data_IF_049811567534
#
_entry.id   IF_049811567534
#
_cell.length_a   1.000
_cell.length_b   1.000
_cell.length_c   1.000
_cell.angle_alpha   90.00
_cell.angle_beta   90.00
_cell.angle_gamma   90.00
#
_symmetry.space_group_name_H-M   'P 1'
#
loop_
_entity.id
_entity.type
_entity.pdbx_description
1 polymer ?
#
# COMPACT_ATOMS: atom_id res chain seq x y z
N UNK A 1 -3.27 -22.97 41.28
CA UNK A 1 -4.96 -22.88 40.43
C UNK A 1 -5.22 -21.32 41.13
N UNK A 2 -5.07 -20.17 39.97
CA UNK A 2 -5.18 -19.16 40.50
C UNK A 2 -6.18 -19.31 39.20
N UNK A 3 -7.55 -18.58 39.71
CA UNK A 3 -8.73 -18.16 38.89
C UNK A 3 -8.92 -17.07 38.56
N UNK A 4 -8.65 -16.77 37.10
CA UNK A 4 -8.10 -15.33 36.77
C UNK A 4 -9.41 -14.18 36.23
N UNK A 5 -9.21 -13.31 37.17
CA UNK A 5 -10.31 -12.52 37.31
C UNK A 5 -11.36 -12.47 35.95
N UNK A 6 -12.67 -12.26 35.98
CA UNK A 6 -13.73 -12.34 35.23
C UNK A 6 -13.34 -10.62 34.02
N UNK A 7 -13.77 -10.99 32.91
CA UNK A 7 -12.61 -9.65 32.05
C UNK A 7 -14.33 -8.85 32.05
N UNK A 8 -14.13 -7.25 32.60
CA UNK A 8 -15.40 -6.73 32.49
C UNK A 8 -15.68 -6.69 31.34
N UNK A 9 -17.08 -6.53 31.12
CA UNK A 9 -18.04 -6.06 30.23
C UNK A 9 -18.15 -4.65 29.40
N UNK A 10 -17.07 -3.78 30.24
CA UNK A 10 -17.13 -2.36 30.04
C UNK A 10 -16.13 -1.47 28.46
N UNK A 11 -14.69 -3.07 27.97
CA UNK A 11 -14.16 -2.12 26.69
C UNK A 11 -14.44 -2.63 25.74
N UNK A 12 -15.56 -2.32 24.98
CA UNK A 12 -16.69 -2.37 23.78
C UNK A 12 -15.28 -2.80 22.64
N UNK A 13 -14.91 -4.15 22.40
CA UNK A 13 -14.03 -5.25 21.98
C UNK A 13 -13.87 -4.94 20.92
N UNK A 14 -12.91 -3.43 20.35
CA UNK A 14 -12.92 -3.51 18.75
C UNK A 14 -12.56 -4.81 18.02
N UNK A 15 -13.72 -4.72 17.12
CA UNK A 15 -12.98 -6.07 16.39
C UNK A 15 -11.81 -5.93 15.68
N UNK A 16 -11.62 -4.80 15.52
CA UNK A 16 -10.06 -4.37 14.59
C UNK A 16 -8.98 -5.30 15.66
N UNK A 17 -9.50 -5.45 16.80
CA UNK A 17 -8.52 -5.93 18.03
C UNK A 17 -7.95 -7.28 17.54
N UNK A 18 -8.66 -8.23 17.03
CA UNK A 18 -8.42 -9.91 16.58
C UNK A 18 -7.63 -9.93 15.84
N UNK A 19 -7.21 -8.80 14.68
CA UNK A 19 -6.43 -8.94 13.39
C UNK A 19 -5.44 -9.28 13.84
N UNK A 20 -4.46 -9.72 12.98
CA UNK A 20 -2.79 -10.36 13.75
C UNK A 20 -2.87 -11.03 14.48
N UNK A 21 -3.83 -11.86 16.02
CA UNK A 21 -3.41 -12.34 16.39
C UNK A 21 -3.59 -13.78 16.04
N UNK A 22 -2.78 -15.05 16.41
CA UNK A 22 -3.48 -16.52 16.46
C UNK A 22 -4.78 -16.56 17.06
N UNK A 23 -5.08 -17.32 15.80
CA UNK A 23 -6.92 -18.58 16.54
C UNK A 23 -6.93 -18.66 17.64
N UNK A 24 -5.19 -18.86 18.18
CA UNK A 24 -5.41 -19.48 19.76
C UNK A 24 -5.44 -18.16 21.34
N UNK A 25 -5.07 -17.24 20.59
CA UNK A 25 -4.97 -15.86 21.37
C UNK A 25 -6.33 -15.91 22.97
N UNK A 26 -6.46 -16.00 23.48
CA UNK A 26 -7.31 -16.07 24.69
C UNK A 26 -8.17 -15.05 23.72
N UNK A 27 -8.25 -13.89 23.61
CA UNK A 27 -9.03 -12.89 22.69
C UNK A 27 -10.20 -13.55 21.68
N UNK A 28 -9.34 -13.89 21.31
CA UNK A 28 -10.04 -14.39 20.06
C UNK A 28 -10.59 -15.77 20.04
N UNK A 29 -10.63 -16.66 20.98
CA UNK A 29 -11.34 -17.70 21.45
C UNK A 29 -12.80 -17.21 22.14
N UNK A 30 -12.23 -15.90 23.06
CA UNK A 30 -13.22 -16.13 23.94
C UNK A 30 -14.88 -15.18 22.63
N UNK A 31 -14.22 -14.70 21.69
CA UNK A 31 -14.85 -14.06 20.52
C UNK A 31 -15.44 -15.23 19.34
N UNK A 32 -14.98 -15.84 19.41
CA UNK A 32 -15.76 -17.09 18.59
C UNK A 32 -16.53 -18.04 19.74
N UNK A 33 -16.67 -17.80 21.02
CA UNK A 33 -17.15 -18.43 21.62
C UNK A 33 -18.47 -17.91 22.00
N UNK A 34 -18.46 -16.60 22.28
CA UNK A 34 -19.83 -15.29 21.73
C UNK A 34 -20.56 -15.61 20.88
N UNK A 35 -19.72 -15.97 19.74
CA UNK A 35 -20.49 -16.06 18.82
C UNK A 35 -21.04 -17.78 17.99
N UNK A 36 -20.55 -18.58 19.42
CA UNK A 36 -20.84 -19.91 18.66
C UNK A 36 -19.63 -20.50 17.90
N UNK A 37 -18.71 -19.69 17.19
CA UNK A 37 -17.83 -20.55 16.57
C UNK A 37 -16.84 -21.24 16.60
N UNK A 38 -16.46 -21.80 17.49
CA UNK A 38 -15.43 -22.38 18.42
C UNK A 38 -14.75 -23.47 17.41
N UNK A 39 -14.98 -23.74 16.43
CA UNK A 39 -14.14 -24.65 15.36
C UNK A 39 -14.12 -24.09 14.02
N UNK A 40 -13.43 -24.49 13.05
CA UNK A 40 -13.23 -23.96 11.86
C UNK A 40 -14.33 -24.20 10.85
N UNK A 41 -15.11 -23.66 9.90
CA UNK A 41 -16.15 -24.17 8.81
C UNK A 41 -15.01 -24.44 8.03
N UNK A 42 -13.94 -24.50 7.89
CA UNK A 42 -12.65 -24.84 6.61
C UNK A 42 -11.64 -24.55 7.56
N UNK A 43 -11.15 -25.86 6.92
CA UNK A 43 -9.41 -25.96 7.63
C UNK A 43 -8.65 -26.75 6.87
N UNK A 44 -7.63 -25.90 6.56
CA UNK A 44 -6.41 -26.66 5.29
C UNK A 44 -5.29 -26.01 6.97
N UNK A 45 -4.52 -27.48 7.01
CA UNK A 45 -3.69 -27.42 8.30
C UNK A 45 -2.68 -26.54 8.33
N UNK A 46 -2.49 -25.56 8.80
CA UNK A 46 -1.21 -25.02 8.67
C UNK A 46 -1.31 -23.82 7.65
N UNK A 47 -2.24 -23.94 6.24
CA UNK A 47 -1.95 -22.87 6.04
C UNK A 47 -3.52 -21.75 6.04
N UNK A 48 -4.66 -22.37 6.22
CA UNK A 48 -5.92 -21.31 6.17
C UNK A 48 -7.43 -21.72 7.37
N UNK A 49 -8.06 -21.12 7.99
CA UNK A 49 -9.13 -21.15 8.50
C UNK A 49 -9.78 -20.51 8.50
N UNK A 50 -11.07 -21.06 8.23
CA UNK A 50 -12.83 -19.69 8.06
C UNK A 50 -13.18 -20.19 9.18
N UNK A 51 -13.41 -19.16 10.78
CA UNK A 51 -14.29 -19.38 11.21
C UNK A 51 -15.85 -18.27 11.73
N UNK A 52 -16.83 -19.38 11.51
CA UNK A 52 -17.77 -18.50 11.61
C UNK A 52 -18.79 -18.26 10.21
N UNK A 53 -19.98 -18.86 10.20
CA UNK A 53 -20.36 -18.46 8.94
C UNK A 53 -20.87 -17.16 9.33
N UNK A 54 -20.58 -16.29 7.79
CA UNK A 54 -21.60 -15.21 7.85
C UNK A 54 -22.89 -15.29 7.92
N UNK A 55 -23.63 -16.60 7.17
CA UNK A 55 -24.76 -16.76 6.87
C UNK A 55 -25.97 -17.24 8.73
N UNK A 56 -24.75 -17.93 9.27
CA UNK A 56 -25.66 -18.49 10.37
C UNK A 56 -25.47 -17.10 11.75
N UNK A 57 -24.55 -17.02 11.65
CA UNK A 57 -24.38 -15.54 12.77
C UNK A 57 -24.44 -13.81 12.33
N UNK A 58 -23.90 -13.48 11.00
CA UNK A 58 -23.02 -12.51 10.40
C UNK A 58 -22.34 -11.97 10.74
N UNK A 59 -21.46 -12.88 11.59
CA UNK A 59 -19.77 -12.79 11.93
C UNK A 59 -19.03 -14.11 11.04
N UNK A 60 -17.85 -13.93 10.44
CA UNK A 60 -17.18 -14.14 10.37
C UNK A 60 -15.71 -14.18 10.52
N UNK A 61 -14.47 -14.98 10.59
CA UNK A 61 -13.70 -14.72 10.70
C UNK A 61 -12.43 -15.77 9.56
N UNK A 62 -11.39 -15.22 9.00
CA UNK A 62 -10.39 -15.55 7.90
C UNK A 62 -8.91 -15.64 8.84
N UNK A 63 -8.40 -16.73 8.87
CA UNK A 63 -6.77 -16.92 9.50
C UNK A 63 -6.15 -17.52 8.10
N UNK A 64 -4.75 -17.02 8.40
CA UNK A 64 -3.64 -17.54 7.35
C UNK A 64 -2.71 -18.32 8.12
N UNK A 65 -1.65 -19.03 7.52
CA UNK A 65 -0.47 -20.08 8.32
C UNK A 65 0.10 -18.62 8.51
N UNK A 66 0.85 -18.91 9.50
CA UNK A 66 2.01 -17.82 10.33
C UNK A 66 2.98 -17.69 9.05
N UNK A 67 3.27 -18.70 8.49
CA UNK A 67 4.94 -18.33 7.22
C UNK A 67 3.78 -17.03 6.12
N UNK A 68 2.56 -17.44 5.78
CA UNK A 68 1.92 -16.66 4.57
C UNK A 68 1.59 -15.25 5.21
N UNK A 69 1.41 -15.08 6.47
CA UNK A 69 0.84 -14.02 7.24
C UNK A 69 2.24 -12.79 7.41
N UNK A 70 3.08 -13.81 7.32
CA UNK A 70 5.00 -12.38 7.63
C UNK A 70 5.13 -12.32 6.07
N UNK A 71 4.88 -12.97 5.26
CA UNK A 71 4.75 -12.52 3.73
C UNK A 71 4.37 -11.45 3.52
N UNK A 72 3.38 -11.42 3.58
CA UNK A 72 1.85 -10.67 2.78
C UNK A 72 1.58 -9.65 3.59
N UNK A 73 1.60 -9.45 4.97
CA UNK A 73 0.82 -8.46 5.95
C UNK A 73 2.13 -8.07 6.69
N UNK A 74 3.42 -9.27 7.53
CA UNK A 74 3.72 -8.55 8.67
C UNK A 74 4.31 -9.11 9.60
N UNK A 75 4.70 -8.95 10.86
CA UNK A 75 4.82 -9.30 12.06
C UNK A 75 3.36 -9.49 12.72
N UNK A 76 3.32 -10.73 13.28
CA UNK A 76 1.66 -11.11 13.76
C UNK A 76 1.43 -10.14 15.71
N UNK A 77 0.43 -9.76 15.68
CA UNK A 77 0.76 -9.62 17.09
C UNK A 77 0.68 -10.62 18.45
N UNK A 78 0.18 -11.81 18.16
CA UNK A 78 0.65 -12.43 18.59
C UNK A 78 0.56 -14.23 18.01
N UNK A 79 1.33 -14.93 18.76
CA UNK A 79 1.51 -16.45 18.13
C UNK A 79 2.12 -17.04 19.58
N UNK A 80 1.25 -18.82 19.54
CA UNK A 80 1.40 -19.35 20.55
C UNK A 80 2.65 -20.74 19.88
N UNK A 81 3.31 -20.29 21.13
CA UNK A 81 4.66 -20.93 21.05
C UNK A 81 4.56 -22.72 20.90
N UNK A 82 4.61 -23.87 20.04
CA UNK A 82 4.62 -24.97 20.16
C UNK A 82 3.57 -25.55 19.07
N UNK A 83 2.80 -24.26 18.15
CA UNK A 83 2.18 -25.19 17.60
C UNK A 83 2.81 -24.51 15.88
N UNK A 84 3.45 -25.57 15.20
CA UNK A 84 4.05 -25.51 13.75
C UNK A 84 2.94 -24.99 12.98
N UNK A 85 1.36 -25.25 12.85
CA UNK A 85 0.23 -25.31 12.45
C UNK A 85 -0.21 -23.77 12.78
N UNK A 86 0.46 -22.60 13.64
CA UNK A 86 -0.43 -21.73 13.85
C UNK A 86 -1.03 -21.00 12.85
N UNK A 87 -2.53 -20.20 13.00
CA UNK A 87 -3.05 -19.38 12.31
C UNK A 87 -3.33 -18.16 12.35
N UNK A 88 -2.94 -16.99 11.86
CA UNK A 88 -3.03 -15.58 12.34
C UNK A 88 -4.12 -14.89 11.36
N UNK A 89 -5.17 -14.53 12.41
CA UNK A 89 -6.19 -13.63 11.80
C UNK A 89 -5.85 -12.61 10.81
N UNK A 90 -6.56 -12.68 9.51
CA UNK A 90 -6.09 -11.76 8.66
C UNK A 90 -7.17 -11.50 8.05
N UNK A 91 -8.67 -11.38 8.55
CA UNK A 91 -9.66 -10.76 7.77
C UNK A 91 -10.79 -11.53 8.81
N UNK A 92 -11.82 -10.07 8.76
CA UNK A 92 -12.91 -10.21 9.93
C UNK A 92 -13.93 -9.81 9.32
N UNK A 93 -15.29 -10.20 9.12
CA UNK A 93 -16.52 -10.41 8.16
C UNK A 93 -17.32 -10.25 9.15
N UNK A 94 -18.37 -9.00 9.04
CA UNK A 94 -19.57 -8.55 9.13
C UNK A 94 -20.95 -8.53 8.07
N UNK A 95 -21.94 -9.03 8.54
CA UNK A 95 -22.55 -9.00 7.25
C UNK A 95 -24.19 -9.11 7.43
N UNK A 96 -24.88 -8.42 7.18
CA UNK A 96 -26.41 -8.30 7.64
C UNK A 96 -27.03 -9.56 7.15
N UNK A 97 -28.87 -9.71 7.49
CA UNK A 97 -29.79 -10.83 6.91
C UNK A 97 -29.59 -10.95 4.99
N UNK A 98 -29.45 -12.08 4.97
CA UNK A 98 -29.54 -12.54 3.69
C UNK A 98 -28.29 -12.00 2.30
N UNK A 99 -27.39 -11.34 2.90
CA UNK A 99 -26.23 -10.89 2.70
C UNK A 99 -25.44 -12.15 1.73
N UNK A 100 -25.15 -13.01 2.62
CA UNK A 100 -24.29 -13.93 2.17
C UNK A 100 -25.11 -15.62 1.55
N UNK A 101 -26.43 -15.14 2.01
CA UNK A 101 -27.43 -16.22 1.32
C UNK A 101 -28.75 -16.16 1.26
N UNK A 102 -30.03 -16.24 1.26
CA UNK A 102 -31.47 -16.39 1.36
C UNK A 102 -31.56 -17.15 2.99
N UNK A 103 -32.15 -16.52 4.03
CA UNK A 103 -32.27 -16.72 5.13
C UNK A 103 -31.19 -16.49 6.09
N UNK A 104 -29.72 -16.34 6.12
CA UNK A 104 -28.47 -15.79 6.83
C UNK A 104 -28.99 -14.91 7.77
N UNK A 105 -28.56 -14.95 9.38
CA UNK A 105 -28.73 -14.08 10.41
C UNK A 105 -27.80 -12.56 10.21
N UNK A 106 -28.39 -11.46 10.15
CA UNK A 106 -27.91 -10.21 10.46
C UNK A 106 -26.67 -10.32 11.89
N UNK A 107 -25.42 -9.71 11.37
CA UNK A 107 -24.72 -9.52 12.85
C UNK A 107 -25.54 -8.83 13.66
N UNK A 108 -25.60 -8.71 15.11
CA UNK A 108 -26.18 -8.85 16.04
C UNK A 108 -25.60 -7.43 17.06
N UNK A 109 -24.12 -7.30 16.55
CA UNK A 109 -23.47 -6.47 17.84
C UNK A 109 -22.88 -5.39 16.69
N UNK A 110 -22.63 -4.18 17.69
CA UNK A 110 -21.72 -2.87 17.28
C UNK A 110 -20.97 -3.05 15.59
N UNK A 111 -20.98 -2.65 14.94
CA UNK A 111 -19.90 -2.77 13.78
C UNK A 111 -18.87 -1.73 13.96
N UNK A 112 -17.75 -1.90 13.34
CA UNK A 112 -16.21 -0.94 13.21
C UNK A 112 -16.67 0.46 12.81
N UNK A 113 -16.24 1.53 13.63
CA UNK A 113 -16.11 2.48 13.11
C UNK A 113 -17.49 3.38 13.25
N UNK A 114 -18.30 2.95 13.70
CA UNK A 114 -19.97 3.35 14.14
C UNK A 114 -20.26 3.13 12.76
N UNK A 115 -20.16 2.37 11.76
CA UNK A 115 -21.33 1.79 10.54
C UNK A 115 -22.77 1.45 10.99
N UNK A 116 -23.89 1.08 10.42
CA UNK A 116 -24.26 0.63 10.69
C UNK A 116 -24.92 -0.08 9.26
N UNK A 117 -25.53 -1.19 9.28
CA UNK A 117 -26.20 -1.57 8.32
C UNK A 117 -27.28 -1.27 6.84
N UNK A 118 -27.39 -0.91 6.18
CA UNK A 118 -28.34 0.22 5.89
C UNK A 118 -27.90 1.88 5.57
N UNK A 119 -26.66 1.90 6.08
CA UNK A 119 -25.90 3.27 5.64
C UNK A 119 -25.83 3.15 4.24
N UNK A 120 -26.20 4.49 3.81
CA UNK A 120 -25.95 4.83 2.22
C UNK A 120 -25.00 4.98 2.29
N UNK A 121 -24.04 4.94 0.64
CA UNK A 121 -22.29 4.77 0.53
C UNK A 121 -21.85 5.83 1.06
N UNK A 122 -22.46 7.34 0.84
CA UNK A 122 -22.43 8.45 1.43
C UNK A 122 -21.96 8.34 2.53
N UNK A 123 -22.99 8.10 3.77
CA UNK A 123 -22.65 8.20 4.91
C UNK A 123 -21.65 7.12 5.72
N UNK A 124 -21.37 6.24 4.93
CA UNK A 124 -20.26 4.61 5.14
C UNK A 124 -18.83 5.88 4.81
N UNK A 125 -18.33 6.29 3.76
CA UNK A 125 -17.42 7.29 3.31
C UNK A 125 -17.30 8.20 4.65
N UNK A 126 -18.45 9.37 4.84
CA UNK A 126 -18.52 9.79 5.94
C UNK A 126 -17.76 9.51 7.20
N UNK A 127 -18.08 8.31 7.80
CA UNK A 127 -18.13 7.67 9.01
C UNK A 127 -16.63 7.09 9.15
N UNK A 128 -16.09 6.60 7.80
CA UNK A 128 -14.38 6.10 7.49
C UNK A 128 -13.96 7.64 7.72
N UNK A 129 -14.35 8.69 7.33
CA UNK A 129 -13.33 9.84 7.15
C UNK A 129 -12.59 10.07 6.13
N UNK A 130 -13.00 9.01 4.80
CA UNK A 130 -12.47 8.12 3.66
C UNK A 130 -13.24 8.57 2.11
N UNK A 131 -12.34 8.35 1.36
CA UNK A 131 -13.10 8.01 -0.20
C UNK A 131 -12.97 6.67 -0.03
N UNK A 132 -13.42 6.14 -1.46
CA UNK A 132 -13.08 4.69 -1.54
C UNK A 132 -12.22 4.73 -2.56
N UNK A 133 -10.83 3.83 -2.66
CA UNK A 133 -10.06 3.89 -3.25
C UNK A 133 -10.37 2.83 -4.65
N UNK A 134 -11.15 2.25 -4.42
CA UNK A 134 -11.42 1.69 -5.81
C UNK A 134 -12.92 1.17 -5.33
N UNK A 135 -13.88 1.24 -6.17
CA UNK A 135 -15.85 0.80 -6.26
C UNK A 135 -15.79 -0.03 -7.98
N UNK A 136 -16.05 -1.22 -7.24
CA UNK A 136 -16.53 -2.31 -8.34
C UNK A 136 -17.82 -2.86 -8.20
N UNK A 137 -18.50 -4.04 -9.25
CA UNK A 137 -19.41 -4.56 -8.96
C UNK A 137 -18.95 -5.53 -8.58
N UNK A 138 -20.02 -6.19 -7.44
CA UNK A 138 -19.80 -7.67 -6.42
C UNK A 138 -19.27 -8.72 -8.09
N UNK A 139 -18.57 -9.87 -7.20
CA UNK A 139 -18.63 -11.08 -8.14
C UNK A 139 -19.30 -12.09 -7.55
N UNK A 140 -20.25 -11.83 -6.18
CA UNK A 140 -21.32 -12.72 -5.87
C UNK A 140 -22.27 -12.62 -6.75
N UNK A 141 -22.43 -13.93 -6.75
CA UNK A 141 -23.67 -14.44 -8.20
C UNK A 141 -25.29 -13.60 -7.72
N UNK A 142 -25.98 -12.82 -8.98
CA UNK A 142 -27.00 -12.26 -9.33
C UNK A 142 -28.23 -13.48 -8.11
N UNK A 143 -28.78 -13.00 -7.40
CA UNK A 143 -30.07 -13.79 -6.67
C UNK A 143 -29.45 -14.93 -5.94
N UNK A 144 -28.68 -14.67 -5.68
CA UNK A 144 -27.68 -15.29 -4.03
C UNK A 144 -27.12 -14.55 -2.88
N UNK A 145 -27.08 -13.16 -3.66
CA UNK A 145 -27.17 -12.27 -2.34
C UNK A 145 -27.43 -10.69 -3.08
N UNK A 146 -28.13 -9.83 -1.98
CA UNK A 146 -28.76 -8.53 -2.34
C UNK A 146 -27.20 -7.49 -2.45
N UNK A 147 -26.24 -7.95 -2.89
CA UNK A 147 -24.84 -7.49 -2.70
C UNK A 147 -24.63 -7.24 -4.01
N UNK A 148 -24.77 -5.81 -4.89
CA UNK A 148 -24.08 -5.33 -5.98
C UNK A 148 -22.88 -4.80 -6.14
N UNK A 149 -22.11 -3.80 -4.94
CA UNK A 149 -21.29 -2.96 -5.42
C UNK A 149 -20.23 -3.90 -4.17
N UNK A 150 -18.95 -3.56 -4.22
CA UNK A 150 -17.88 -3.73 -3.34
C UNK A 150 -16.58 -2.31 -3.56
N UNK A 151 -16.69 -1.64 -2.45
CA UNK A 151 -15.89 -0.28 -2.10
C UNK A 151 -14.77 -0.58 -1.05
N UNK A 152 -13.68 -0.58 -1.66
CA UNK A 152 -12.49 -0.63 -0.89
C UNK A 152 -12.40 0.51 -0.40
N UNK A 153 -11.65 1.01 1.13
CA UNK A 153 -11.50 2.08 1.75
C UNK A 153 -9.61 1.53 2.67
N UNK A 154 -9.55 2.81 2.68
CA UNK A 154 -8.19 2.45 3.39
C UNK A 154 -8.58 3.73 4.79
N UNK A 155 -8.08 2.97 5.82
CA UNK A 155 -8.82 3.55 7.29
C UNK A 155 -7.35 3.07 7.82
N UNK A 156 -6.34 4.21 8.37
CA UNK A 156 -4.81 4.35 8.94
C UNK A 156 -4.48 2.54 8.36
N UNK A 157 -3.86 1.88 9.13
CA UNK A 157 -3.37 0.08 8.67
C UNK A 157 -4.61 -0.43 7.99
N UNK A 158 -5.62 -0.15 7.73
CA UNK A 158 -6.95 -1.13 7.32
C UNK A 158 -7.03 -1.05 6.04
N UNK A 159 -7.34 -2.21 5.44
CA UNK A 159 -8.52 -2.14 4.32
C UNK A 159 -10.09 -2.51 4.63
N UNK A 160 -10.98 -2.03 4.48
CA UNK A 160 -11.61 -1.82 5.18
C UNK A 160 -12.93 -2.26 3.84
N UNK A 161 -13.26 -2.73 3.37
CA UNK A 161 -14.28 -3.85 2.39
C UNK A 161 -15.83 -3.35 2.74
N UNK A 162 -16.37 -2.37 2.01
CA UNK A 162 -17.77 -2.32 2.33
C UNK A 162 -18.84 -3.50 0.59
N UNK A 163 -19.14 -4.11 1.08
CA UNK A 163 -20.03 -4.42 0.60
C UNK A 163 -21.79 -3.80 0.55
N UNK A 164 -22.10 -3.56 -1.08
CA UNK A 164 -23.32 -2.64 -1.05
C UNK A 164 -24.41 -3.17 -1.97
N UNK A 165 -25.46 -3.23 -1.54
CA UNK A 165 -26.71 -3.21 -2.10
C UNK A 165 -27.20 -2.75 -3.69
N UNK A 166 -27.95 -3.04 -4.53
CA UNK A 166 -28.41 -2.25 -5.46
C UNK A 166 -28.58 -1.38 -5.54
N UNK A 167 -29.14 -0.52 -4.31
CA UNK A 167 -29.51 0.78 -3.90
C UNK A 167 -28.46 1.45 -3.12
N UNK A 168 -26.98 1.04 -2.88
CA UNK A 168 -26.30 1.63 -2.86
C UNK A 168 -25.96 1.70 -0.97
N UNK A 169 -26.70 0.78 -0.40
CA UNK A 169 -26.96 0.78 0.78
C UNK A 169 -25.89 -0.17 1.63
N UNK A 170 -25.25 -0.58 3.19
CA UNK A 170 -24.02 -0.64 3.89
C UNK A 170 -25.31 -2.18 3.62
N UNK A 171 -24.36 -3.39 3.06
CA UNK A 171 -24.55 -5.09 3.45
C UNK A 171 -24.05 -6.05 4.36
N UNK A 172 -22.65 -5.69 3.75
CA UNK A 172 -21.68 -6.35 4.68
C UNK A 172 -20.43 -5.67 5.17
N UNK A 173 -19.39 -5.32 5.55
CA UNK A 173 -17.92 -5.16 6.05
C UNK A 173 -17.00 -5.82 5.96
N UNK A 174 -16.39 -6.12 5.52
CA UNK A 174 -14.89 -6.72 6.07
C UNK A 174 -13.75 -5.90 6.43
N UNK A 175 -12.87 -6.29 7.66
CA UNK A 175 -11.48 -5.28 7.64
C UNK A 175 -10.63 -6.35 7.95
N UNK A 176 -9.61 -5.91 7.23
CA UNK A 176 -8.27 -6.39 7.16
C UNK A 176 -7.19 -5.99 7.01
N UNK A 177 -5.89 -6.16 7.15
CA UNK A 177 -4.41 -5.16 7.45
C UNK A 177 -4.42 -5.05 5.92
N UNK A 178 -3.76 -3.72 6.00
CA UNK A 178 -3.11 -3.58 4.67
C UNK A 178 -1.99 -4.37 4.61
N UNK A 179 -2.02 -5.18 3.01
CA UNK A 179 -0.80 -5.74 2.98
C UNK A 179 0.50 -4.91 2.85
N UNK A 180 1.99 -5.69 2.81
CA UNK A 180 2.93 -5.04 2.73
C UNK A 180 3.26 -4.04 1.82
N UNK A 181 2.82 -4.60 0.63
CA UNK A 181 3.34 -3.42 -0.79
C UNK A 181 2.56 -2.37 -0.55
N UNK A 182 1.09 -2.31 -0.41
CA UNK A 182 0.21 -0.90 0.15
C UNK A 182 0.67 0.04 1.07
N UNK A 183 1.32 -1.13 2.84
CA UNK A 183 2.13 -0.25 3.52
C UNK A 183 2.97 1.06 3.51
N UNK A 184 3.95 -0.39 3.09
CA UNK A 184 5.22 0.39 2.25
C UNK A 184 4.80 1.83 1.22
N UNK A 185 3.96 1.31 0.12
CA UNK A 185 3.55 2.49 -0.50
C UNK A 185 3.14 3.83 0.21
N UNK A 186 2.10 3.49 1.06
CA UNK A 186 1.61 4.38 1.99
C UNK A 186 2.89 5.49 2.70
N UNK A 187 3.92 4.56 3.68
CA UNK A 187 4.51 4.75 4.27
C UNK A 187 6.08 6.06 3.60
N UNK A 188 5.89 5.71 2.34
CA UNK A 188 6.88 6.13 1.10
C UNK A 188 6.12 7.55 1.02
N UNK A 189 4.97 7.15 0.49
CA UNK A 189 4.23 8.83 0.30
C UNK A 189 4.25 10.05 1.31
N UNK A 190 4.17 9.18 2.49
CA UNK A 190 4.22 10.18 4.25
C UNK A 190 5.34 10.80 4.44
N UNK A 191 6.29 9.85 3.79
CA UNK A 191 7.83 10.16 4.21
C UNK A 191 8.31 11.63 3.24
N UNK A 192 7.76 11.30 1.79
CA UNK A 192 8.04 11.87 0.45
C UNK A 192 7.04 13.20 1.17
N UNK A 193 5.33 12.81 2.14
CA UNK A 193 4.99 14.60 1.98
C UNK A 193 5.48 15.15 3.15
N UNK A 194 6.17 14.40 4.27
CA UNK A 194 7.16 15.02 5.34
C UNK A 194 8.28 16.34 4.59
N UNK A 195 8.56 15.15 3.88
CA UNK A 195 10.29 16.29 3.37
C UNK A 195 9.75 17.31 2.84
N UNK A 196 8.47 17.47 2.00
CA UNK A 196 7.88 18.44 1.54
C UNK A 196 8.07 19.64 1.47
N UNK A 197 8.13 19.60 3.53
CA UNK A 197 8.50 21.25 3.87
C UNK A 197 9.81 21.81 3.61
N UNK A 198 10.53 21.04 3.73
CA UNK A 198 12.49 21.22 3.62
C UNK A 198 12.60 21.64 1.87
N UNK A 199 12.15 21.18 1.03
CA UNK A 199 11.91 21.54 -0.36
C UNK A 199 12.19 23.28 -0.96
N UNK A 200 12.96 23.67 -1.38
CA UNK A 200 14.05 25.19 -0.92
C UNK A 200 12.77 25.73 -2.85
N UNK A 201 12.22 26.07 -2.56
CA UNK A 201 10.68 26.82 -3.51
C UNK A 201 11.65 28.02 -4.33
N UNK A 202 13.07 28.59 -3.63
CA UNK A 202 14.04 29.51 -4.62
C UNK A 202 15.23 28.75 -5.32
N UNK A 203 15.29 27.29 -5.32
CA UNK A 203 16.39 26.84 -5.74
C UNK A 203 16.48 27.20 -7.57
N UNK A 204 15.55 27.51 -8.45
CA UNK A 204 15.30 27.71 -9.44
C UNK A 204 16.71 27.67 -10.02
N UNK A 205 17.41 29.38 -9.95
CA UNK A 205 18.33 29.53 -10.46
C UNK A 205 19.61 28.58 -9.89
N UNK A 206 19.88 27.76 -9.05
CA UNK A 206 20.89 26.81 -9.05
C UNK A 206 20.24 25.42 -9.78
N UNK A 207 19.19 25.38 -9.65
CA UNK A 207 19.03 24.06 -10.71
C UNK A 207 19.34 23.93 -11.87
N UNK A 208 19.09 25.69 -12.43
CA UNK A 208 19.25 25.78 -13.72
C UNK A 208 20.54 26.22 -14.52
N UNK A 209 21.13 26.31 -13.04
CA UNK A 209 22.89 26.62 -13.39
C UNK A 209 23.16 24.74 -13.78
N UNK A 210 22.87 24.23 -13.42
CA UNK A 210 23.39 22.78 -13.29
C UNK A 210 22.84 22.48 -15.01
N UNK A 211 22.57 23.25 -15.59
CA UNK A 211 22.46 22.74 -17.27
C UNK A 211 23.76 22.74 -18.13
N UNK A 212 25.14 23.58 -17.60
CA UNK A 212 26.09 23.39 -17.49
C UNK A 212 27.27 22.35 -17.52
N UNK A 213 26.75 21.94 -16.37
CA UNK A 213 27.12 20.72 -15.81
C UNK A 213 26.70 19.16 -16.19
N UNK A 214 25.54 19.12 -17.59
CA UNK A 214 25.06 17.76 -17.85
C UNK A 214 25.92 16.82 -18.74
N UNK A 215 25.86 15.65 -18.33
CA UNK A 215 27.16 14.80 -18.20
C UNK A 215 27.06 14.53 -20.00
N UNK A 216 26.40 14.45 -21.12
CA UNK A 216 26.43 14.73 -22.23
C UNK A 216 27.60 15.22 -22.88
N UNK A 217 27.69 16.51 -22.38
CA UNK A 217 28.90 16.72 -23.00
C UNK A 217 30.28 16.28 -22.76
N UNK A 218 30.73 15.56 -21.51
CA UNK A 218 31.89 14.71 -21.22
C UNK A 218 31.87 13.39 -21.99
N UNK A 219 30.88 13.14 -22.19
CA UNK A 219 30.15 11.99 -23.24
C UNK A 219 30.48 12.25 -24.49
N UNK A 220 30.55 13.15 -24.99
CA UNK A 220 31.08 13.73 -27.02
C UNK A 220 32.63 13.63 -26.47
N UNK A 221 33.37 14.37 -25.96
CA UNK A 221 35.02 14.56 -25.53
C UNK A 221 35.51 13.63 -25.54
N UNK A 222 35.10 12.54 -24.30
CA UNK A 222 35.33 11.25 -24.16
C UNK A 222 35.37 10.55 -25.90
N UNK A 223 34.65 10.38 -26.36
CA UNK A 223 34.31 9.77 -27.65
C UNK A 223 35.43 10.27 -28.91
N UNK A 224 35.44 11.41 -28.67
CA UNK A 224 36.27 12.04 -29.49
C UNK A 224 37.54 12.05 -29.50
N UNK A 225 38.11 12.04 -28.15
CA UNK A 225 39.76 11.57 -27.35
C UNK A 225 39.61 9.76 -28.12
N UNK A 226 39.08 9.20 -27.84
CA UNK A 226 38.59 7.69 -28.09
C UNK A 226 39.27 7.28 -29.01
N UNK A 227 38.64 8.23 -30.20
CA UNK A 227 38.15 7.87 -31.70
C UNK A 227 37.28 6.77 -31.85
N UNK A 228 36.41 6.87 -30.71
CA UNK A 228 34.75 6.14 -30.63
C UNK A 228 33.40 6.72 -31.21
N UNK A 229 32.76 6.06 -32.40
CA UNK A 229 31.65 6.52 -32.83
C UNK A 229 30.75 6.15 -31.56
N UNK A 230 30.36 7.24 -31.52
CA UNK A 230 28.65 7.28 -30.27
C UNK A 230 27.70 8.14 -31.43
N UNK A 231 26.76 7.53 -31.79
CA UNK A 231 25.37 8.08 -32.39
C UNK A 231 24.89 9.45 -31.70
N UNK A 232 24.86 10.57 -32.53
CA UNK A 232 24.85 11.83 -32.15
C UNK A 232 23.31 12.30 -32.36
N UNK A 233 22.63 11.29 -32.51
CA UNK A 233 21.02 10.98 -32.05
C UNK A 233 20.88 10.50 -30.81
N UNK A 234 21.42 9.77 -30.66
CA UNK A 234 21.42 8.60 -29.42
C UNK A 234 21.82 9.77 -28.37
N UNK A 235 22.59 10.50 -28.02
CA UNK A 235 23.29 11.98 -27.22
C UNK A 235 22.49 12.63 -27.20
N UNK A 236 21.56 13.59 -28.42
CA UNK A 236 20.78 14.32 -28.58
C UNK A 236 19.65 13.69 -27.63
N UNK A 237 19.29 12.60 -27.77
CA UNK A 237 17.95 12.54 -26.93
C UNK A 237 18.01 12.30 -25.68
N UNK A 238 19.75 11.98 -25.18
CA UNK A 238 19.90 11.57 -23.79
C UNK A 238 20.09 12.89 -22.97
N UNK A 239 20.69 14.04 -23.64
CA UNK A 239 20.29 15.69 -23.46
C UNK A 239 19.02 15.99 -23.22
N UNK A 240 17.96 15.55 -24.54
CA UNK A 240 16.90 16.39 -24.22
C UNK A 240 16.35 15.89 -23.30
N UNK A 241 16.32 14.33 -22.46
CA UNK A 241 16.02 13.96 -21.39
C UNK A 241 16.25 14.70 -19.69
N UNK A 242 17.39 15.16 -20.00
CA UNK A 242 18.17 15.88 -18.81
C UNK A 242 17.63 17.06 -18.86
N UNK A 243 17.52 17.84 -20.05
CA UNK A 243 17.21 18.79 -20.34
C UNK A 243 15.19 19.17 -19.30
N UNK A 244 14.78 18.15 -19.57
CA UNK A 244 13.36 17.86 -19.75
C UNK A 244 13.00 17.67 -17.86
N UNK A 245 13.95 16.96 -17.56
CA UNK A 245 14.66 16.82 -16.20
C UNK A 245 14.55 18.01 -15.00
N UNK A 246 15.84 18.83 -15.37
CA UNK A 246 15.59 20.38 -14.82
C UNK A 246 14.45 20.80 -14.64
N UNK A 247 13.94 21.18 -16.04
CA UNK A 247 12.52 21.98 -16.02
C UNK A 247 11.33 21.18 -15.11
N UNK A 248 11.62 19.98 -15.18
CA UNK A 248 10.40 19.31 -13.76
C UNK A 248 10.39 19.99 -12.96
N UNK A 249 11.94 19.57 -12.37
CA UNK A 249 12.68 19.64 -10.67
C UNK A 249 12.22 20.79 -10.68
N UNK A 250 12.70 21.92 -11.45
CA UNK A 250 12.27 23.13 -11.14
C UNK A 250 10.73 23.69 -10.78
N UNK A 251 9.89 22.98 -11.63
CA UNK A 251 8.69 23.15 -11.31
C UNK A 251 7.68 22.45 -10.04
N UNK A 252 8.73 21.18 -9.60
CA UNK A 252 8.19 20.36 -8.72
C UNK A 252 8.66 20.93 -7.52
N UNK A 253 10.29 22.01 -7.20
CA UNK A 253 10.86 22.94 -6.37
C UNK A 253 10.05 24.05 -5.99
N UNK A 254 9.27 24.95 -7.14
CA UNK A 254 8.46 25.68 -6.56
C UNK A 254 7.07 25.41 -6.05
N UNK A 255 6.69 24.32 -6.15
CA UNK A 255 5.41 23.57 -5.46
C UNK A 255 6.18 22.52 -4.37
N UNK A 256 7.16 23.21 -3.72
CA UNK A 256 7.60 21.99 -2.56
C UNK A 256 7.26 20.70 -2.26
N UNK A 257 7.27 20.23 -3.75
CA UNK A 257 6.84 18.73 -3.84
C UNK A 257 8.03 17.48 -4.09
N UNK A 258 8.09 17.03 -3.03
CA UNK A 258 9.08 15.62 -2.67
C UNK A 258 8.20 14.82 -3.77
N UNK A 259 7.15 14.32 -3.36
CA UNK A 259 6.27 13.16 -4.15
C UNK A 259 6.68 13.68 -5.88
N UNK A 260 6.93 15.06 -6.25
CA UNK A 260 6.65 15.36 -7.59
C UNK A 260 8.12 14.98 -8.14
N UNK A 261 9.24 15.53 -7.47
CA UNK A 261 10.88 15.40 -7.72
C UNK A 261 11.05 14.20 -7.68
N UNK A 262 10.41 13.03 -6.72
CA UNK A 262 10.74 11.40 -7.10
C UNK A 262 10.48 11.03 -7.93
N UNK A 263 9.38 11.36 -8.03
CA UNK A 263 8.38 10.83 -9.96
C UNK A 263 9.18 10.93 -10.88
N UNK A 264 9.75 12.36 -10.96
CA UNK A 264 10.54 13.08 -12.16
C UNK A 264 12.05 12.38 -12.20
N UNK A 265 12.89 11.97 -11.36
CA UNK A 265 13.64 11.43 -11.09
C UNK A 265 13.53 9.97 -11.22
N UNK A 266 12.44 8.86 -11.22
CA UNK A 266 11.69 8.08 -11.38
C UNK A 266 11.76 7.94 -13.07
N UNK A 267 10.68 8.84 -13.52
CA UNK A 267 10.52 8.99 -15.06
C UNK A 267 12.07 9.15 -15.81
N UNK A 268 13.00 10.10 -14.95
CA UNK A 268 13.91 10.11 -15.88
C UNK A 268 15.10 9.11 -16.36
N UNK A 269 14.97 8.54 -14.94
CA UNK A 269 15.74 6.81 -15.30
C UNK A 269 15.33 5.93 -15.85
N UNK A 270 13.84 5.70 -15.80
CA UNK A 270 12.87 5.09 -16.57
C UNK A 270 12.97 5.20 -17.87
N UNK A 271 13.30 6.43 -18.66
CA UNK A 271 13.69 6.79 -19.88
C UNK A 271 14.97 6.84 -20.38
N UNK A 272 16.06 7.02 -19.80
CA UNK A 272 17.34 6.63 -19.82
C UNK A 272 17.31 4.91 -20.12
N UNK A 273 16.75 4.08 -19.37
CA UNK A 273 17.23 2.49 -19.46
C UNK A 273 16.00 2.15 -20.55
N UNK A 274 14.85 3.12 -21.25
CA UNK A 274 14.79 2.37 -22.61
C UNK A 274 16.16 2.90 -23.50
N UNK A 275 16.28 4.24 -23.52
CA UNK A 275 17.15 4.84 -24.43
C UNK A 275 18.19 3.56 -24.82
N UNK A 276 18.96 3.36 -23.72
CA UNK A 276 20.19 2.27 -23.38
C UNK A 276 19.96 1.09 -23.64
N UNK A 277 18.39 0.43 -23.49
CA UNK A 277 18.35 -0.64 -24.54
C UNK A 277 18.49 -0.65 -25.64
N UNK A 278 18.23 0.32 -26.33
CA UNK A 278 18.16 0.75 -27.82
C UNK A 278 19.33 0.58 -28.12
N UNK A 279 20.39 1.42 -27.76
CA UNK A 279 21.49 1.44 -28.23
C UNK A 279 23.09 1.71 -27.37
N UNK A 280 23.03 0.59 -26.20
CA UNK A 280 24.14 0.59 -25.11
C UNK A 280 24.64 2.23 -25.00
N UNK A 281 24.07 2.99 -25.05
CA UNK A 281 24.77 4.36 -24.35
C UNK A 281 25.78 4.77 -23.19
N UNK A 282 24.63 4.42 -22.40
CA UNK A 282 25.12 4.16 -20.98
C UNK A 282 25.31 3.00 -20.51
N UNK A 283 27.10 2.99 -20.15
CA UNK A 283 27.69 2.50 -19.54
C UNK A 283 27.96 2.45 -18.16
N UNK A 284 29.46 2.23 -17.65
CA UNK A 284 29.58 2.51 -16.05
C UNK A 284 29.95 3.72 -16.27
N UNK A 285 31.06 4.40 -16.60
CA UNK A 285 31.19 5.20 -16.54
C UNK A 285 30.13 6.60 -16.56
N UNK A 286 29.14 6.75 -17.95
CA UNK A 286 28.23 7.38 -18.12
C UNK A 286 26.80 7.25 -16.93
N UNK A 287 26.70 6.18 -16.50
CA UNK A 287 25.92 5.79 -15.16
C UNK A 287 26.72 6.76 -14.31
N UNK A 288 27.82 6.23 -13.35
CA UNK A 288 28.13 7.11 -12.27
C UNK A 288 27.83 8.62 -12.83
N UNK A 289 28.63 8.99 -13.47
CA UNK A 289 28.03 10.88 -14.07
C UNK A 289 26.64 11.23 -13.60
N UNK A 290 25.83 10.11 -14.68
CA UNK A 290 24.15 10.40 -14.43
C UNK A 290 23.61 10.82 -13.01
N UNK A 291 24.72 9.35 -12.07
CA UNK A 291 24.24 9.21 -10.64
C UNK A 291 24.24 10.55 -9.84
N UNK A 292 25.93 10.79 -10.30
CA UNK A 292 26.52 12.40 -9.50
C UNK A 292 25.48 13.30 -10.22
N UNK A 293 25.12 13.96 -11.07
CA UNK A 293 24.46 14.62 -12.25
C UNK A 293 22.66 14.52 -11.18
N UNK A 294 22.40 13.71 -10.97
CA UNK A 294 21.06 13.57 -10.59
C UNK A 294 21.04 13.88 -9.06
N UNK A 295 21.82 13.03 -8.52
CA UNK A 295 22.05 13.71 -6.34
C UNK A 295 22.51 15.18 -6.26
N UNK A 296 22.82 15.90 -7.61
CA UNK A 296 23.48 17.55 -7.52
C UNK A 296 22.25 18.29 -7.89
N UNK A 297 21.65 17.71 -8.61
CA UNK A 297 19.76 18.21 -8.81
C UNK A 297 19.25 18.39 -7.94
N UNK A 298 19.25 17.12 -7.01
CA UNK A 298 17.77 17.18 -5.43
C UNK A 298 18.24 17.73 -4.71
N UNK A 299 19.67 18.04 -4.40
CA UNK A 299 20.13 18.15 -3.49
C UNK A 299 20.10 19.96 -3.93
N UNK A 300 20.26 20.74 -4.68
CA UNK A 300 20.04 21.76 -5.10
C UNK A 300 18.29 22.18 -4.87
N UNK A 301 17.33 21.50 -4.95
CA UNK A 301 15.96 21.51 -4.75
C UNK A 301 15.69 21.09 -3.17
N UNK A 302 16.60 21.02 -2.31
CA UNK A 302 16.54 20.74 -0.98
C UNK A 302 15.80 19.08 -0.58
N UNK A 303 15.88 18.26 -1.83
CA UNK A 303 15.51 16.78 -1.67
C UNK A 303 16.92 16.07 -0.64
N UNK A 304 16.65 15.87 0.42
CA UNK A 304 16.82 14.99 1.69
C UNK A 304 17.36 13.57 1.45
N UNK A 305 17.88 12.91 1.07
CA UNK A 305 17.58 11.54 1.63
C UNK A 305 18.90 10.78 2.67
N UNK A 306 18.66 9.64 2.94
CA UNK A 306 19.80 8.67 4.21
C UNK A 306 20.64 8.95 3.14
N UNK A 307 22.35 9.42 4.00
CA UNK A 307 23.80 9.70 3.76
C UNK A 307 24.00 7.90 2.88
N UNK A 308 24.32 8.31 1.36
CA UNK A 308 24.58 6.91 0.98
C UNK A 308 23.49 6.31 0.26
N UNK A 309 22.15 6.61 0.50
CA UNK A 309 21.50 5.93 -0.38
C UNK A 309 21.18 6.70 -2.19
N UNK A 310 21.20 5.83 -2.91
CA UNK A 310 21.25 6.04 -4.06
C UNK A 310 19.30 5.97 -4.59
N UNK A 311 18.79 6.91 -4.45
CA UNK A 311 17.34 7.17 -4.83
C UNK A 311 17.05 6.62 -6.36
N UNK A 312 18.01 6.56 -6.89
CA UNK A 312 17.68 5.68 -8.35
C UNK A 312 17.92 4.24 -9.03
N UNK A 313 18.55 3.60 -7.76
CA UNK A 313 18.71 2.42 -7.60
C UNK A 313 17.72 1.41 -8.06
N UNK A 314 16.49 1.72 -7.32
CA UNK A 314 15.28 1.05 -7.43
C UNK A 314 14.99 0.48 -8.72
N UNK A 315 15.24 1.65 -9.80
CA UNK A 315 14.71 1.78 -11.24
C UNK A 315 15.91 1.25 -11.93
N UNK A 316 17.04 1.50 -11.57
CA UNK A 316 18.09 1.26 -12.91
C UNK A 316 17.90 -0.35 -12.77
N UNK A 317 18.06 -0.07 -14.74
CA UNK A 317 18.26 -1.44 -15.37
C UNK A 317 19.87 -1.41 -16.04
N UNK A 318 20.30 -0.66 -16.13
CA UNK A 318 21.46 -0.59 -17.17
C UNK A 318 22.86 -1.39 -16.41
#
# INVERSE_FOLDING_TARGET
>A
MERGAPYSDQDADDPADLLGRSVHDARVVARLIRHGATEPDTLIEGVFAAYGRPDDTGFGLSAEGLASYRATIGEPRSVVIGTEADLIVSRIDFSDADCAGPGSRAYGGPLPFGLYFGDPAEAVSGRLSAKPRRKGRSGDLPGQSPVAFVWDYQVGDLLVIAKLTAQHRLAAVYIAPLDRPARQVRERKASLKAMSGRIDPASAPRIEALRAAIPTTRWCERAAAADADMDERDIAEAEALLHRYLDAVKSAAARRSAPALHRETERLVLSLNRLNRRNGLIETLERDELGVFIDAVLTEAGFEWSEGEDITAPWREW
#
